data_IF_802934314489
#
_entry.id   IF_802934314489
#
_cell.length_a   1.000
_cell.length_b   1.000
_cell.length_c   1.000
_cell.angle_alpha   90.00
_cell.angle_beta   90.00
_cell.angle_gamma   90.00
#
_symmetry.space_group_name_H-M   'P 1'
#
loop_
_entity.id
_entity.type
_entity.pdbx_description
1 polymer ?
#
# COMPACT_ATOMS: atom_id res chain seq x y z
N UNK A 1 -27.17 -21.91 18.65
CA UNK A 1 -25.84 -21.72 17.63
C UNK A 1 -25.93 -21.82 16.18
N UNK A 2 -26.30 -20.74 15.14
CA UNK A 2 -26.27 -21.34 13.93
C UNK A 2 -24.88 -21.17 13.27
N UNK A 3 -24.69 -22.60 12.49
CA UNK A 3 -23.34 -22.50 12.16
C UNK A 3 -23.42 -22.61 10.86
N UNK A 4 -22.83 -20.94 10.70
CA UNK A 4 -22.41 -20.67 9.28
C UNK A 4 -21.86 -21.50 8.74
N UNK A 5 -21.93 -22.23 7.66
CA UNK A 5 -21.70 -23.11 6.66
C UNK A 5 -20.96 -21.45 5.35
N UNK A 6 -19.78 -21.56 5.79
CA UNK A 6 -18.81 -20.70 4.61
C UNK A 6 -18.51 -21.31 3.73
N UNK A 7 -19.12 -22.19 2.27
CA UNK A 7 -18.49 -22.34 1.48
C UNK A 7 -18.06 -21.75 0.68
N UNK A 8 -17.28 -21.68 -0.23
CA UNK A 8 -16.82 -21.36 -1.67
C UNK A 8 -17.40 -21.29 -2.34
N UNK A 9 -18.07 -20.03 -3.14
CA UNK A 9 -18.67 -19.40 -4.00
C UNK A 9 -17.88 -19.30 -5.27
N UNK A 10 -16.65 -18.64 -5.29
CA UNK A 10 -16.10 -18.27 -6.41
C UNK A 10 -15.35 -16.87 -5.64
N UNK A 11 -14.38 -16.63 -7.11
CA UNK A 11 -13.36 -15.55 -7.08
C UNK A 11 -13.98 -14.08 -7.95
N UNK A 12 -13.73 -13.15 -6.96
CA UNK A 12 -14.73 -11.81 -7.89
C UNK A 12 -12.71 -10.96 -8.46
N UNK A 13 -12.79 -11.00 -9.82
CA UNK A 13 -11.56 -10.23 -10.15
C UNK A 13 -11.96 -9.23 -10.53
N UNK A 14 -11.12 -8.19 -9.82
CA UNK A 14 -10.99 -6.56 -10.34
C UNK A 14 -10.06 -6.65 -11.29
N UNK A 15 -10.05 -6.14 -12.42
CA UNK A 15 -8.96 -5.69 -13.46
C UNK A 15 -9.14 -4.27 -13.90
N UNK A 16 -7.93 -3.59 -13.64
CA UNK A 16 -7.75 -1.66 -14.16
C UNK A 16 -6.36 -1.40 -14.41
N UNK A 17 -6.36 0.27 -14.65
CA UNK A 17 -5.21 0.51 -14.74
C UNK A 17 -4.70 1.88 -13.80
N UNK A 18 -3.75 1.64 -12.84
CA UNK A 18 -3.99 2.64 -12.60
C UNK A 18 -2.74 3.71 -13.17
N UNK A 19 -3.16 5.35 -12.81
CA UNK A 19 -2.12 6.48 -14.03
C UNK A 19 -2.28 7.25 -12.75
N UNK A 20 -0.68 7.59 -12.76
CA UNK A 20 -0.23 8.43 -11.72
C UNK A 20 -0.46 9.66 -12.36
N UNK A 21 -1.22 10.97 -11.57
CA UNK A 21 -1.14 12.35 -12.06
C UNK A 21 -0.18 13.37 -11.80
N UNK A 22 0.66 12.78 -10.92
CA UNK A 22 2.02 13.20 -10.01
C UNK A 22 3.26 12.64 -10.00
N UNK A 23 4.06 12.78 -9.78
CA UNK A 23 5.18 11.79 -9.92
C UNK A 23 5.13 11.15 -8.09
N UNK A 24 5.25 9.81 -8.54
CA UNK A 24 5.06 9.12 -7.83
C UNK A 24 6.20 8.27 -7.32
N UNK A 25 6.68 8.39 -5.96
CA UNK A 25 7.45 7.91 -5.69
C UNK A 25 7.30 6.51 -4.60
N UNK A 26 7.80 5.48 -4.63
CA UNK A 26 7.60 4.30 -3.64
C UNK A 26 9.04 3.63 -3.47
N UNK A 27 9.88 4.20 -2.01
CA UNK A 27 11.06 3.76 -1.98
C UNK A 27 10.47 1.68 -1.15
N UNK A 28 11.81 1.30 -1.01
CA UNK A 28 12.59 -0.04 -0.97
C UNK A 28 12.81 -0.08 0.32
N UNK A 29 13.43 -1.58 0.65
CA UNK A 29 14.55 -1.49 1.53
C UNK A 29 15.97 -0.64 1.06
N UNK A 30 16.82 -0.25 1.82
CA UNK A 30 18.16 0.19 1.97
C UNK A 30 18.83 -0.92 1.48
N UNK A 31 18.51 -2.19 0.07
CA UNK A 31 19.42 -2.99 -0.28
C UNK A 31 20.89 -2.11 -0.80
N UNK A 32 22.11 -2.72 0.54
CA UNK A 32 23.47 -2.68 -0.05
C UNK A 32 23.58 -0.76 -0.11
N UNK A 33 24.94 -0.18 0.84
CA UNK A 33 25.18 1.20 -0.02
C UNK A 33 26.47 1.21 -0.53
N UNK A 34 26.11 0.85 -2.11
CA UNK A 34 26.93 0.60 -3.25
C UNK A 34 27.40 2.14 -2.80
N UNK A 35 29.21 2.16 -2.96
CA UNK A 35 29.69 3.47 -3.60
C UNK A 35 29.07 3.88 -4.48
N UNK A 36 28.78 5.33 -4.44
CA UNK A 36 27.86 6.30 -5.69
C UNK A 36 26.69 5.83 -5.92
N UNK A 37 25.69 5.05 -4.97
CA UNK A 37 24.77 5.16 -5.18
C UNK A 37 23.39 5.89 -5.41
N UNK A 38 22.05 5.82 -5.72
CA UNK A 38 21.21 6.95 -5.43
C UNK A 38 20.70 7.11 -4.45
N UNK A 39 20.42 8.09 -3.57
CA UNK A 39 19.85 8.42 -2.33
C UNK A 39 18.38 8.22 -1.73
N UNK A 40 17.88 7.76 -2.57
CA UNK A 40 16.54 7.49 -2.40
C UNK A 40 15.96 6.39 -3.89
N UNK A 41 15.84 5.12 -3.71
CA UNK A 41 15.66 4.53 -5.17
C UNK A 41 14.42 4.36 -4.90
N UNK A 42 13.80 4.40 -6.35
CA UNK A 42 12.10 3.87 -6.53
C UNK A 42 12.81 2.47 -6.57
N UNK A 43 11.41 1.46 -5.67
CA UNK A 43 11.33 -0.15 -6.02
C UNK A 43 11.04 0.10 -7.61
N UNK A 44 12.21 -1.45 -7.84
CA UNK A 44 11.33 -2.13 -9.31
C UNK A 44 11.41 -3.28 -9.72
N UNK A 45 11.42 -3.80 -10.10
CA UNK A 45 10.99 -5.06 -10.54
C UNK A 45 12.24 -5.90 -10.86
N UNK A 46 12.88 -6.82 -10.12
CA UNK A 46 13.89 -7.54 -10.28
C UNK A 46 14.46 -7.95 -11.89
N UNK A 47 12.86 -8.79 -12.70
CA UNK A 47 13.14 -8.87 -14.01
C UNK A 47 13.18 -8.14 -15.00
N UNK A 48 12.52 -7.26 -14.81
CA UNK A 48 11.96 -6.04 -15.75
C UNK A 48 13.10 -4.93 -15.69
N UNK A 49 13.57 -4.62 -14.37
CA UNK A 49 13.67 -3.13 -13.97
C UNK A 49 13.21 -2.13 -13.87
N UNK A 50 11.69 -2.34 -14.57
CA UNK A 50 10.84 -0.93 -14.14
C UNK A 50 10.13 -0.64 -12.83
N UNK A 51 10.15 0.42 -12.90
CA UNK A 51 9.42 0.36 -11.12
C UNK A 51 8.17 -0.05 -11.55
N UNK A 52 7.42 -0.45 -10.37
CA UNK A 52 6.11 -0.86 -9.87
C UNK A 52 5.36 -0.51 -8.84
N UNK A 53 4.04 -0.33 -8.65
CA UNK A 53 3.45 -0.35 -7.50
C UNK A 53 3.20 -1.64 -6.79
N UNK A 54 3.64 -1.95 -5.40
CA UNK A 54 3.97 -3.17 -5.00
C UNK A 54 2.36 -3.49 -4.26
N UNK A 55 1.64 -4.71 -4.62
CA UNK A 55 0.41 -4.58 -4.08
C UNK A 55 0.00 -4.86 -2.33
N UNK A 56 1.07 -5.00 -1.55
CA UNK A 56 1.48 -4.68 0.12
C UNK A 56 1.10 -3.24 0.00
N UNK A 57 1.45 -2.40 -0.57
CA UNK A 57 1.76 -0.45 -0.37
C UNK A 57 0.25 -0.65 -0.75
N UNK A 58 -0.08 -0.71 -2.22
CA UNK A 58 -1.73 -0.71 -2.47
C UNK A 58 -2.77 -0.67 -1.41
N UNK A 59 -2.44 -2.22 -0.57
CA UNK A 59 -3.41 -3.19 0.06
C UNK A 59 -3.13 -2.20 1.38
N UNK A 60 -2.09 -1.91 1.88
CA UNK A 60 -2.24 -1.17 3.15
C UNK A 60 -2.55 0.12 2.95
N UNK A 61 -2.53 1.23 1.98
CA UNK A 61 -3.28 2.11 1.96
C UNK A 61 -4.73 2.49 1.77
N UNK A 62 -5.09 1.44 1.27
CA UNK A 62 -6.57 1.22 1.26
C UNK A 62 -7.36 0.93 2.40
N UNK A 63 -6.70 0.03 2.99
CA UNK A 63 -6.42 -0.15 4.53
C UNK A 63 -7.13 0.89 5.43
N UNK A 64 -5.86 1.09 5.86
CA UNK A 64 -5.58 2.92 6.36
C UNK A 64 -6.56 3.76 6.08
N UNK A 65 -7.05 4.15 4.92
CA UNK A 65 -8.07 5.22 4.12
C UNK A 65 -9.07 4.36 5.14
N UNK A 66 -9.91 3.25 5.13
CA UNK A 66 -11.24 2.85 5.31
C UNK A 66 -10.77 2.91 6.39
N UNK A 67 -9.97 2.40 7.54
CA UNK A 67 -9.68 2.37 8.80
C UNK A 67 -9.99 3.67 9.30
N UNK A 68 -9.38 4.97 8.45
CA UNK A 68 -10.15 6.20 9.22
C UNK A 68 -11.77 6.71 8.52
N UNK A 69 -12.20 6.06 7.51
CA UNK A 69 -13.47 6.72 6.98
C UNK A 69 -14.73 5.71 7.97
N UNK A 70 -13.79 5.12 8.55
CA UNK A 70 -15.36 4.33 9.40
C UNK A 70 -14.92 4.23 10.86
N UNK A 71 -13.39 5.53 11.46
CA UNK A 71 -13.50 6.05 12.74
C UNK A 71 -12.90 4.57 13.24
N UNK A 72 -12.65 3.38 12.84
CA UNK A 72 -12.31 2.25 13.68
C UNK A 72 -10.29 2.58 14.04
N UNK A 73 -9.90 3.47 13.46
CA UNK A 73 -8.62 3.62 14.35
C UNK A 73 -9.50 4.39 15.86
N UNK A 74 -8.35 4.45 16.83
CA UNK A 74 -8.61 5.28 18.33
C UNK A 74 -7.37 6.04 17.86
N UNK A 75 -7.38 7.40 18.73
CA UNK A 75 -6.29 8.69 18.93
C UNK A 75 -5.12 8.25 19.18
N UNK A 76 -5.18 6.96 20.65
CA UNK A 76 -4.42 6.55 21.40
C UNK A 76 -3.70 5.71 20.94
N UNK A 77 -4.02 4.87 19.69
CA UNK A 77 -3.16 3.80 19.25
C UNK A 77 -2.31 4.45 17.97
N UNK A 78 -2.28 5.89 17.56
CA UNK A 78 -2.25 6.37 16.44
C UNK A 78 -0.13 6.61 16.43
N UNK A 79 0.24 5.90 15.87
CA UNK A 79 2.17 5.99 15.65
C UNK A 79 2.70 7.40 15.24
N UNK A 80 3.27 7.97 15.53
CA UNK A 80 3.62 8.98 14.56
C UNK A 80 4.15 8.83 13.42
N UNK A 81 3.58 9.61 12.45
CA UNK A 81 3.35 9.59 11.01
C UNK A 81 2.10 8.84 10.44
N UNK A 82 1.23 8.16 11.47
CA UNK A 82 -0.28 7.91 10.98
C UNK A 82 -1.30 9.24 11.31
N UNK A 83 -1.61 10.70 10.32
CA UNK A 83 -2.15 11.22 10.16
C UNK A 83 -3.28 10.73 9.40
N UNK A 84 -4.71 11.01 9.70
CA UNK A 84 -5.65 11.29 8.88
C UNK A 84 -5.61 11.88 7.51
N UNK A 85 -5.88 11.72 6.54
CA UNK A 85 -5.48 12.16 4.66
C UNK A 85 -6.08 13.35 5.27
N UNK A 86 -5.15 14.30 4.68
CA UNK A 86 -5.64 15.47 4.59
C UNK A 86 -6.96 15.74 3.86
N UNK A 87 -7.74 17.15 4.46
CA UNK A 87 -9.23 17.28 4.00
C UNK A 87 -9.18 18.53 2.44
N UNK A 88 -7.52 18.32 2.18
CA UNK A 88 -7.21 19.73 1.02
C UNK A 88 -7.92 19.02 -0.39
#
# INVERSE_FOLDING_TARGET
>A
METKNNSFLGNIILKGKLITLTPLHIGGSKDKFEIGGVDKPVIKDPVTNYPYIPGSSLKGKLRMLLEFAENAVKESEMKKGEYPPSND
#
